data_IF_173360571974
#
_entry.id   IF_173360571974
#
_cell.length_a   1.000
_cell.length_b   1.000
_cell.length_c   1.000
_cell.angle_alpha   90.00
_cell.angle_beta   90.00
_cell.angle_gamma   90.00
#
_symmetry.space_group_name_H-M   'P 1'
#
loop_
_entity.id
_entity.type
_entity.pdbx_description
1 polymer ?
#
# COMPACT_ATOMS: atom_id res chain seq x y z
N UNK A 1 -12.46 -2.52 16.65
CA UNK A 1 -12.12 -1.77 16.06
C UNK A 1 -11.15 -2.86 15.35
N UNK A 2 -10.69 -2.89 14.49
CA UNK A 2 -9.74 -4.12 13.63
C UNK A 2 -8.21 -3.34 13.42
N UNK A 3 -7.46 -3.59 14.53
CA UNK A 3 -5.69 -2.98 14.38
C UNK A 3 -5.20 -3.79 13.92
N UNK A 4 -4.36 -3.49 12.89
CA UNK A 4 -3.34 -5.10 12.62
C UNK A 4 -2.64 -4.97 13.73
N UNK A 5 -2.26 -6.94 13.38
CA UNK A 5 -1.15 -7.42 14.68
C UNK A 5 0.20 -6.40 14.50
N UNK A 6 0.59 -6.04 14.95
CA UNK A 6 1.98 -5.29 14.88
C UNK A 6 3.16 -6.43 15.15
N UNK A 7 3.12 -7.50 15.50
CA UNK A 7 3.69 -8.38 15.21
C UNK A 7 3.74 -9.47 14.01
N UNK A 8 2.58 -9.13 12.52
CA UNK A 8 2.80 -9.81 11.62
C UNK A 8 3.38 -8.98 10.70
N UNK A 9 4.42 -9.13 9.33
CA UNK A 9 4.76 -8.16 8.18
C UNK A 9 3.21 -8.20 7.31
N UNK A 10 2.92 -7.01 6.90
CA UNK A 10 1.75 -7.13 6.01
C UNK A 10 2.23 -6.11 4.95
N UNK A 11 1.68 -6.76 3.52
CA UNK A 11 2.04 -5.40 1.93
C UNK A 11 0.64 -4.46 1.49
N UNK A 12 0.56 -3.99 1.32
CA UNK A 12 -0.73 -3.21 0.44
C UNK A 12 -0.59 -4.02 -0.60
N UNK A 13 -1.50 -4.65 -1.02
CA UNK A 13 -1.97 -5.06 -2.80
C UNK A 13 -2.54 -3.90 -3.42
N UNK A 14 -1.82 -4.27 -4.43
CA UNK A 14 -2.13 -3.44 -5.88
C UNK A 14 -3.25 -3.65 -5.90
N UNK A 15 -4.61 -2.87 -6.31
CA UNK A 15 -5.85 -2.84 -6.74
C UNK A 15 -6.15 -2.42 -8.33
N UNK A 16 -7.27 -2.98 -8.49
CA UNK A 16 -7.68 -2.57 -10.24
C UNK A 16 -8.02 -0.95 -9.95
N UNK A 17 -8.11 -0.08 -8.77
CA UNK A 17 -8.01 1.29 -8.88
C UNK A 17 -6.75 2.06 -8.89
N UNK A 18 -5.73 1.15 -8.37
CA UNK A 18 -4.43 1.70 -8.12
C UNK A 18 -3.92 1.49 -9.87
N UNK A 19 -4.45 0.29 -10.73
CA UNK A 19 -3.76 0.16 -12.22
C UNK A 19 -4.89 1.27 -13.13
N UNK A 20 -6.15 1.22 -12.74
CA UNK A 20 -6.62 2.30 -13.82
C UNK A 20 -6.26 3.86 -13.48
N UNK A 21 -5.50 4.33 -12.20
CA UNK A 21 -5.52 5.86 -11.75
C UNK A 21 -3.80 5.72 -12.43
N UNK A 22 -2.98 4.91 -12.89
CA UNK A 22 -1.93 4.59 -13.49
C UNK A 22 -2.01 4.84 -14.96
N UNK A 23 -3.03 4.04 -15.21
CA UNK A 23 -3.39 4.09 -17.01
C UNK A 23 -3.84 5.56 -17.37
N UNK A 24 -4.92 5.77 -16.27
CA UNK A 24 -5.21 7.30 -16.24
C UNK A 24 -3.68 8.25 -16.60
N UNK A 25 -3.00 8.35 -15.63
CA UNK A 25 -1.60 9.24 -15.36
C UNK A 25 -1.07 8.88 -16.64
N UNK A 26 -0.77 7.81 -17.16
CA UNK A 26 0.09 7.83 -18.39
C UNK A 26 -0.84 8.50 -19.57
N UNK A 27 -2.04 8.20 -19.66
CA UNK A 27 -2.89 8.75 -20.66
C UNK A 27 -3.00 10.09 -20.84
N UNK A 28 -2.77 10.57 -19.76
CA UNK A 28 -2.91 12.27 -19.55
C UNK A 28 -1.60 13.21 -20.16
N UNK A 29 -0.62 11.89 -19.77
CA UNK A 29 0.65 12.73 -20.31
C UNK A 29 1.00 12.89 -21.64
N UNK A 30 -0.06 12.67 -22.23
CA UNK A 30 0.14 12.51 -24.26
C UNK A 30 -0.73 14.15 -24.43
N UNK A 31 -1.43 14.85 -23.19
CA UNK A 31 -2.48 15.90 -23.60
C UNK A 31 -1.40 16.66 -23.36
N UNK A 32 -1.54 18.22 -24.35
CA UNK A 32 -0.50 19.41 -24.34
C UNK A 32 -0.09 19.99 -22.85
N UNK A 33 -1.24 19.61 -21.64
CA UNK A 33 -1.52 19.99 -20.44
C UNK A 33 -1.74 19.06 -19.22
N UNK A 34 -1.52 17.81 -19.85
CA UNK A 34 -2.22 16.63 -18.56
C UNK A 34 -1.44 16.27 -17.74
N UNK A 35 0.16 17.17 -17.72
CA UNK A 35 1.02 16.58 -16.90
C UNK A 35 0.16 17.65 -15.34
N UNK A 36 0.18 18.53 -15.43
CA UNK A 36 -0.51 19.01 -14.05
C UNK A 36 -1.64 18.00 -13.60
N UNK A 37 -2.75 17.46 -14.83
CA UNK A 37 -3.53 16.53 -14.33
C UNK A 37 -3.20 15.28 -13.65
N UNK A 38 -1.57 14.66 -14.14
CA UNK A 38 -1.30 13.54 -13.90
C UNK A 38 -0.73 14.19 -12.47
N UNK A 39 0.03 14.89 -11.95
CA UNK A 39 0.45 15.64 -10.74
C UNK A 39 -0.51 15.53 -9.68
N UNK A 40 -1.94 16.07 -10.34
CA UNK A 40 -3.09 16.43 -8.94
C UNK A 40 -3.23 14.85 -8.71
N UNK A 41 -3.27 13.72 -9.46
CA UNK A 41 -3.97 12.62 -9.57
C UNK A 41 -2.86 11.80 -8.16
N UNK A 42 -1.78 12.12 -8.94
CA UNK A 42 -0.42 11.49 -7.84
C UNK A 42 -0.64 11.82 -6.64
N UNK A 43 -1.28 13.14 -6.16
CA UNK A 43 -1.20 14.02 -5.10
C UNK A 43 -2.32 13.35 -4.15
N UNK A 44 -3.93 13.38 -4.86
CA UNK A 44 -5.11 13.08 -4.35
C UNK A 44 -5.41 11.62 -3.87
N UNK A 45 -4.71 11.06 -5.36
CA UNK A 45 -4.86 9.47 -5.14
C UNK A 45 -4.87 8.83 -3.61
N UNK A 46 -3.73 8.99 -2.71
CA UNK A 46 -3.21 8.21 -1.68
C UNK A 46 -4.34 8.66 -0.50
N UNK A 47 -5.15 9.10 -0.39
CA UNK A 47 -6.19 10.44 0.55
C UNK A 47 -7.18 10.13 -0.21
N UNK A 48 -7.79 9.60 -0.98
CA UNK A 48 -9.07 9.08 -1.20
C UNK A 48 -9.21 7.61 -1.06
N UNK A 49 -8.18 6.72 -0.82
CA UNK A 49 -8.38 5.62 -0.10
C UNK A 49 -9.04 6.28 1.56
N UNK A 50 -10.68 5.43 2.05
CA UNK A 50 -10.47 5.00 3.00
C UNK A 50 -9.73 4.17 3.39
N UNK A 51 -10.24 2.76 3.03
CA UNK A 51 -9.53 1.81 3.21
C UNK A 51 -8.41 1.54 2.09
N UNK A 52 -7.57 0.32 2.37
CA UNK A 52 -6.46 -0.41 1.58
C UNK A 52 -6.93 -2.05 1.90
N UNK A 53 -6.41 -2.38 1.01
CA UNK A 53 -6.84 -4.14 0.67
C UNK A 53 -4.62 -4.13 1.46
N UNK A 54 -5.03 -4.83 2.46
CA UNK A 54 -3.40 -5.61 2.71
C UNK A 54 -3.39 -7.03 2.60
N UNK A 55 -2.38 -7.75 3.09
CA UNK A 55 -1.86 -8.98 2.96
C UNK A 55 -0.85 -9.56 3.75
N UNK A 56 -0.99 -10.39 4.55
CA UNK A 56 0.03 -10.88 5.27
C UNK A 56 1.30 -11.66 4.76
N UNK A 57 2.36 -11.27 4.63
CA UNK A 57 3.61 -11.73 4.08
C UNK A 57 3.62 -13.44 4.41
N UNK A 58 3.20 -14.03 5.83
CA UNK A 58 2.95 -15.18 6.18
C UNK A 58 1.98 -16.01 5.05
N UNK A 59 1.11 -15.46 5.37
CA UNK A 59 -0.12 -15.70 4.23
C UNK A 59 -0.86 -15.08 3.44
N UNK A 60 -0.88 -15.65 2.20
CA UNK A 60 -0.57 -15.01 0.97
C UNK A 60 -1.93 -14.42 0.57
N UNK A 61 -2.99 -15.75 0.99
CA UNK A 61 -3.93 -16.27 0.82
C UNK A 61 -5.11 -14.89 1.67
N UNK A 62 -4.68 -14.95 2.69
CA UNK A 62 -5.67 -13.55 3.47
C UNK A 62 -5.46 -12.29 3.20
N UNK A 63 -6.70 -12.01 2.96
CA UNK A 63 -7.27 -10.31 2.45
C UNK A 63 -7.54 -9.68 3.49
N UNK A 64 -6.72 -8.62 3.74
CA UNK A 64 -7.73 -8.10 5.47
C UNK A 64 -7.92 -6.31 4.67
N UNK A 65 -8.91 -6.22 4.68
CA UNK A 65 -9.84 -4.26 4.69
C UNK A 65 -9.65 -3.95 5.87
N UNK A 66 -8.45 -2.91 5.54
CA UNK A 66 -7.77 -1.82 6.93
C UNK A 66 -8.17 -0.47 6.86
N UNK A 67 -8.28 0.32 7.68
CA UNK A 67 -8.38 1.84 6.83
C UNK A 67 -6.87 2.23 6.80
N UNK A 68 -7.01 3.40 5.97
CA UNK A 68 -5.62 4.18 5.50
C UNK A 68 -4.81 4.60 6.82
N UNK A 69 -5.99 5.25 7.84
CA UNK A 69 -5.42 5.69 9.15
C UNK A 69 -4.34 4.39 9.82
N UNK A 70 -5.05 3.36 9.77
CA UNK A 70 -4.49 2.37 10.81
C UNK A 70 -2.89 1.83 10.35
N UNK A 71 -3.61 1.66 8.41
CA UNK A 71 -2.29 1.31 7.49
C UNK A 71 -1.35 2.11 7.69
N UNK A 72 -1.47 3.64 7.40
CA UNK A 72 -0.36 4.62 7.35
C UNK A 72 0.77 4.38 8.91
N UNK A 73 -0.62 4.54 10.17
CA UNK A 73 0.06 4.09 11.44
C UNK A 73 1.24 2.63 11.32
N UNK A 74 0.98 1.89 11.24
CA UNK A 74 1.35 0.91 10.57
C UNK A 74 2.90 0.89 10.14
N UNK A 75 3.02 1.44 9.09
CA UNK A 75 3.92 1.69 8.13
C UNK A 75 4.88 2.59 8.62
N UNK A 76 4.63 3.62 9.47
CA UNK A 76 5.62 4.34 10.05
C UNK A 76 6.30 3.76 10.91
N UNK A 77 5.71 3.04 11.71
CA UNK A 77 6.38 2.13 12.83
C UNK A 77 7.21 1.15 12.52
N UNK A 78 7.01 0.33 11.21
CA UNK A 78 7.86 -0.64 10.57
C UNK A 78 8.79 -0.21 9.71
N UNK A 79 8.89 1.20 9.38
CA UNK A 79 9.95 1.99 8.44
C UNK A 79 9.11 1.89 7.22
N UNK A 80 7.99 1.41 6.75
CA UNK A 80 7.59 1.03 5.31
C UNK A 80 7.43 2.27 4.74
N UNK A 81 8.71 2.79 3.40
CA UNK A 81 8.41 3.93 2.65
C UNK A 81 7.18 3.66 1.88
N UNK A 82 6.69 4.85 1.26
CA UNK A 82 5.62 4.69 0.40
C UNK A 82 5.17 4.48 -0.79
N UNK A 83 6.33 4.50 -1.42
CA UNK A 83 6.92 3.50 -2.29
C UNK A 83 6.99 2.38 -2.57
N UNK A 84 7.50 1.40 -1.33
CA UNK A 84 7.87 0.16 -0.87
C UNK A 84 6.89 -0.78 -0.27
N UNK A 85 5.32 -0.07 -0.56
CA UNK A 85 4.18 -1.07 0.37
C UNK A 85 3.93 -1.88 -0.08
N UNK A 86 3.94 -2.24 -1.95
CA UNK A 86 3.48 -3.22 -2.50
C UNK A 86 4.49 -4.37 -2.43
N UNK A 87 6.11 -4.46 -1.83
CA UNK A 87 6.39 -5.40 -1.77
C UNK A 87 6.61 -6.13 -1.12
N UNK A 88 6.08 -7.52 -0.54
CA UNK A 88 6.16 -8.62 0.10
C UNK A 88 7.73 -8.09 0.68
N UNK A 89 7.98 -7.62 1.89
CA UNK A 89 9.34 -7.47 2.28
C UNK A 89 9.23 -8.66 2.87
N UNK A 90 10.36 -9.34 2.58
CA UNK A 90 10.93 -10.69 3.10
C UNK A 90 12.18 -10.34 3.83
N UNK A 91 11.95 -9.41 4.65
CA UNK A 91 12.79 -9.07 5.75
C UNK A 91 13.08 -10.57 6.40
N UNK A 92 13.88 -11.01 5.95
CA UNK A 92 15.05 -12.66 6.98
C UNK A 92 14.82 -11.68 8.50
N UNK A 93 13.52 -12.44 9.04
CA UNK A 93 13.30 -12.58 10.88
C UNK A 93 13.57 -14.33 10.28
N UNK A 94 15.31 -14.63 10.58
CA UNK A 94 15.05 -16.11 11.74
C UNK A 94 14.41 -16.28 12.62
N UNK A 95 13.00 -16.57 12.74
CA UNK A 95 12.32 -17.00 13.85
C UNK A 95 13.58 -17.81 14.58
N UNK A 96 14.30 -17.18 15.53
CA UNK A 96 15.31 -18.10 16.55
C UNK A 96 13.50 -18.41 17.53
N UNK A 97 13.50 -19.57 17.08
CA UNK A 97 12.87 -20.24 18.21
C UNK A 97 13.74 -20.51 19.10
N UNK A 98 13.52 -20.16 20.38
CA UNK A 98 14.16 -19.97 21.69
C UNK A 98 12.82 -20.95 22.53
N UNK A 99 13.84 -21.91 23.03
CA UNK A 99 13.27 -23.09 23.60
C UNK A 99 11.93 -24.16 22.24
#
# INVERSE_FOLDING_TARGET
MQTLDQSKSYYRRITVLDVMTLVMIIGFLFFAKGYLLSLLLIVIYPFCHSKVMVSSVLDKNTRLWVRNMDWNYYRKIHGIKFFMQYKPQESAIPIKHVN
#
